data_IF_812169830449
#
_entry.id   IF_812169830449
#
_cell.length_a   1.000
_cell.length_b   1.000
_cell.length_c   1.000
_cell.angle_alpha   90.00
_cell.angle_beta   90.00
_cell.angle_gamma   90.00
#
_symmetry.space_group_name_H-M   'P 1'
#
loop_
_entity.id
_entity.type
_entity.pdbx_description
1 polymer ?
#
# COMPACT_ATOMS: atom_id res chain seq x y z
N UNK A 1 -7.92 26.24 -8.57
CA UNK A 1 -7.59 26.95 -7.40
C UNK A 1 -6.53 25.74 -6.64
N UNK A 2 -5.44 26.02 -7.12
CA UNK A 2 -4.41 24.87 -6.54
C UNK A 2 -4.54 25.15 -4.83
N UNK A 3 -4.93 24.27 -3.94
CA UNK A 3 -4.60 24.68 -2.79
C UNK A 3 -3.32 24.77 -2.65
N UNK A 4 -3.02 25.96 -1.74
CA UNK A 4 -1.88 26.49 -1.44
C UNK A 4 -1.22 25.50 -0.28
N UNK A 5 -0.25 24.94 -0.39
CA UNK A 5 0.30 23.64 0.97
C UNK A 5 -0.63 24.66 2.67
N UNK A 6 -1.44 23.71 2.54
CA UNK A 6 -1.81 24.11 3.93
C UNK A 6 -0.37 23.64 5.29
N UNK A 7 0.42 24.43 5.42
CA UNK A 7 1.24 24.02 6.56
C UNK A 7 0.39 23.07 7.17
N UNK A 8 0.52 22.10 8.12
CA UNK A 8 -0.01 21.34 8.62
C UNK A 8 0.22 21.77 10.00
N UNK A 9 -0.75 21.67 10.89
CA UNK A 9 0.05 22.54 12.01
C UNK A 9 0.81 21.87 13.35
N UNK A 10 1.08 20.54 12.90
CA UNK A 10 2.08 20.01 13.19
C UNK A 10 3.47 19.14 12.43
N UNK A 11 4.85 19.10 12.71
CA UNK A 11 5.71 18.06 12.29
C UNK A 11 5.38 17.17 11.65
N UNK A 12 5.15 16.51 10.38
CA UNK A 12 4.17 14.99 9.72
C UNK A 12 5.51 14.61 9.41
N UNK A 13 5.76 12.83 9.93
CA UNK A 13 6.50 11.85 9.30
C UNK A 13 5.89 11.59 8.17
N UNK A 14 5.93 11.98 7.20
CA UNK A 14 4.98 11.37 5.45
C UNK A 14 5.14 9.23 5.21
N UNK A 15 4.38 9.12 5.72
CA UNK A 15 3.98 7.48 5.98
C UNK A 15 3.60 7.45 4.33
N UNK A 16 3.69 6.33 4.01
CA UNK A 16 3.61 5.28 2.76
C UNK A 16 2.16 4.03 2.99
N UNK A 17 1.18 4.41 2.72
CA UNK A 17 0.16 3.46 2.57
C UNK A 17 0.37 2.69 1.56
N UNK A 18 0.89 1.28 2.13
CA UNK A 18 1.01 -0.56 1.58
C UNK A 18 -0.45 -1.07 1.61
N UNK A 19 -1.22 -0.70 0.31
CA UNK A 19 -2.58 -1.31 0.07
C UNK A 19 -2.25 -2.96 -1.16
N UNK A 20 -2.41 -4.12 0.19
CA UNK A 20 -2.80 -5.00 -0.86
C UNK A 20 -4.18 -5.34 -1.02
N UNK A 21 -4.19 -5.85 -2.44
CA UNK A 21 -5.39 -5.97 -3.13
C UNK A 21 -5.19 -7.63 -3.04
N UNK A 22 -5.52 -8.72 -2.45
CA UNK A 22 -5.41 -10.04 -2.83
C UNK A 22 -6.53 -10.52 -2.95
N UNK A 23 -6.39 -11.93 -3.45
CA UNK A 23 -7.65 -12.72 -4.21
C UNK A 23 -7.63 -14.26 -3.08
N UNK A 24 -6.73 -14.16 -2.56
CA UNK A 24 -6.27 -15.24 -1.18
C UNK A 24 -5.43 -15.05 -0.25
N UNK A 25 -3.97 -15.82 0.43
CA UNK A 25 -3.25 -15.41 0.89
C UNK A 25 -2.20 -14.88 0.48
N UNK A 26 -1.75 -14.16 1.74
CA UNK A 26 -0.36 -13.48 1.20
C UNK A 26 0.99 -14.71 1.26
N UNK A 27 1.13 -15.04 -0.11
CA UNK A 27 2.78 -16.59 0.17
C UNK A 27 4.28 -15.83 0.83
N UNK A 28 4.03 -14.77 0.37
CA UNK A 28 5.34 -13.97 0.95
C UNK A 28 5.24 -12.75 1.95
N UNK A 29 3.86 -12.94 2.62
CA UNK A 29 4.17 -12.31 4.18
C UNK A 29 4.99 -12.52 5.23
N UNK A 30 5.75 -13.35 5.09
CA UNK A 30 7.17 -13.36 6.01
C UNK A 30 8.21 -12.57 5.46
N UNK A 31 8.61 -12.45 3.78
CA UNK A 31 9.02 -11.53 3.31
C UNK A 31 8.70 -10.04 3.42
N UNK A 32 7.60 -9.86 3.88
CA UNK A 32 7.00 -8.57 3.67
C UNK A 32 7.34 -8.15 5.28
N UNK A 33 7.40 -9.00 6.04
CA UNK A 33 7.17 -8.70 7.84
C UNK A 33 9.10 -7.95 8.14
N UNK A 34 9.89 -8.76 7.04
CA UNK A 34 10.97 -8.54 7.44
C UNK A 34 11.28 -7.25 6.62
N UNK A 35 10.84 -7.20 5.31
CA UNK A 35 10.69 -5.94 5.09
C UNK A 35 10.50 -4.21 5.72
N UNK A 36 9.30 -4.81 6.30
CA UNK A 36 8.93 -3.68 7.16
C UNK A 36 9.50 -3.92 8.25
N UNK A 37 9.58 -4.47 9.46
CA UNK A 37 10.68 -4.72 10.56
C UNK A 37 11.62 -3.58 10.63
N UNK A 38 11.00 -2.63 12.02
CA UNK A 38 11.56 -1.95 12.38
C UNK A 38 11.73 -0.44 12.11
N UNK A 39 10.15 0.13 10.98
CA UNK A 39 10.36 0.87 10.39
C UNK A 39 8.81 1.64 10.72
N UNK A 40 8.10 0.81 12.03
CA UNK A 40 6.71 1.06 11.78
C UNK A 40 5.96 2.32 12.16
N UNK A 41 6.45 3.27 12.36
CA UNK A 41 6.49 4.91 11.96
C UNK A 41 6.11 5.63 10.89
N UNK A 42 7.16 4.95 9.58
CA UNK A 42 7.34 5.31 8.54
C UNK A 42 5.70 4.62 7.06
N UNK A 43 5.00 3.80 7.97
CA UNK A 43 3.99 2.92 6.41
C UNK A 43 2.75 2.96 7.80
N UNK A 44 1.88 2.54 6.75
CA UNK A 44 0.52 1.76 6.95
C UNK A 44 0.22 0.75 6.26
N UNK A 45 -0.35 -0.57 6.89
CA UNK A 45 -0.74 -1.43 5.70
C UNK A 45 -2.36 -1.61 5.70
N UNK A 46 -2.87 -1.64 4.46
CA UNK A 46 -4.34 -1.83 3.97
C UNK A 46 -4.24 -3.40 3.49
N UNK A 47 -5.12 -3.91 3.90
CA UNK A 47 -5.83 -5.31 2.96
C UNK A 47 -7.18 -5.71 2.31
N UNK A 48 -7.22 -5.72 1.40
CA UNK A 48 -8.76 -5.99 0.71
C UNK A 48 -8.25 -7.60 0.51
N UNK A 49 -8.61 -8.66 1.12
CA UNK A 49 -8.91 -10.02 0.83
C UNK A 49 -10.36 -10.76 0.21
N UNK A 50 -10.18 -12.02 0.45
CA UNK A 50 -11.64 -12.41 0.01
C UNK A 50 -12.46 -12.32 1.67
N UNK A 51 -13.96 -12.11 1.26
CA UNK A 51 -14.47 -11.45 2.72
C UNK A 51 -14.64 -13.38 3.36
N UNK A 52 -14.33 -12.56 4.66
CA UNK A 52 -14.25 -14.00 5.85
C UNK A 52 -12.64 -14.76 5.55
N UNK A 53 -11.96 -14.00 5.26
CA UNK A 53 -10.33 -14.83 5.27
C UNK A 53 -9.55 -13.57 6.33
N UNK A 54 -9.14 -14.41 6.92
CA UNK A 54 -8.42 -13.89 8.50
C UNK A 54 -7.05 -14.60 8.19
N UNK A 55 -5.97 -13.36 8.28
CA UNK A 55 -4.78 -13.27 8.40
C UNK A 55 -4.36 -13.87 9.68
N UNK A 56 -3.34 -15.41 9.89
CA UNK A 56 -2.85 -15.93 11.01
C UNK A 56 -1.85 -15.51 11.09
N UNK A 57 -1.73 -14.00 12.02
CA UNK A 57 -0.21 -13.23 12.43
C UNK A 57 -0.38 -13.21 13.86
N UNK A 58 0.92 -13.20 14.33
CA UNK A 58 1.34 -12.57 15.87
C UNK A 58 0.46 -11.09 15.97
N UNK A 59 -0.01 -10.55 17.23
CA UNK A 59 -0.32 -9.27 17.41
C UNK A 59 1.04 -8.32 17.42
N UNK A 60 2.61 -8.71 17.24
CA UNK A 60 3.58 -8.15 16.68
C UNK A 60 3.51 -7.81 15.25
N UNK A 61 2.91 -8.28 14.48
CA UNK A 61 3.25 -8.38 13.08
C UNK A 61 2.92 -7.09 12.38
N UNK A 62 3.27 -6.58 11.25
CA UNK A 62 2.98 -5.20 11.12
C UNK A 62 1.29 -5.46 10.19
N UNK A 63 1.09 -6.77 10.00
CA UNK A 63 -0.05 -7.21 9.72
C UNK A 63 -1.22 -7.76 10.33
N UNK A 64 -1.08 -7.41 11.46
CA UNK A 64 -1.36 -7.45 12.83
C UNK A 64 -3.17 -6.45 12.56
N UNK A 65 -4.16 -7.09 11.88
CA UNK A 65 -5.41 -6.78 11.63
C UNK A 65 -5.26 -5.23 10.86
N UNK A 66 -4.96 -5.25 9.71
CA UNK A 66 -4.92 -4.83 8.89
C UNK A 66 -5.55 -4.49 7.20
N UNK A 67 -6.91 -5.72 7.73
CA UNK A 67 -8.10 -5.79 6.60
C UNK A 67 -9.01 -4.93 6.71
N UNK A 68 -9.37 -4.19 5.63
CA UNK A 68 -10.26 -3.24 5.51
C UNK A 68 -11.49 -4.35 4.95
N UNK A 69 -12.87 -3.63 5.21
CA UNK A 69 -14.22 -4.12 4.70
C UNK A 69 -14.18 -4.42 3.39
N UNK A 70 -14.12 -5.82 2.76
CA UNK A 70 -13.75 -6.63 1.77
C UNK A 70 -15.12 -6.91 0.68
N UNK A 71 -14.98 -7.23 -0.19
CA UNK A 71 -15.84 -7.98 -1.24
C UNK A 71 -15.37 -9.13 -1.85
N UNK A 72 -15.68 -9.84 -3.00
CA UNK A 72 -15.53 -10.40 -3.73
C UNK A 72 -14.88 -9.87 -4.94
N UNK A 73 -13.99 -10.19 -5.65
CA UNK A 73 -13.55 -9.15 -7.02
C UNK A 73 -12.94 -9.95 -7.84
N UNK A 74 -13.96 -10.11 -9.13
CA UNK A 74 -13.54 -10.70 -10.22
C UNK A 74 -12.10 -9.75 -11.19
N UNK A 75 -11.51 -10.70 -11.68
CA UNK A 75 -10.41 -10.05 -12.95
C UNK A 75 -11.24 -9.80 -13.99
N UNK A 76 -10.91 -7.92 -14.38
CA UNK A 76 -11.61 -7.66 -15.38
C UNK A 76 -12.57 -7.10 -14.98
N UNK A 77 -13.22 -6.97 -14.08
CA UNK A 77 -14.37 -6.38 -13.70
C UNK A 77 -14.34 -5.37 -12.88
N UNK A 78 -15.61 -4.51 -12.94
CA UNK A 78 -15.62 -3.29 -12.25
C UNK A 78 -15.52 -3.49 -11.08
N UNK A 79 -15.56 -4.82 -10.00
CA UNK A 79 -15.41 -5.24 -8.52
C UNK A 79 -14.10 -4.84 -8.78
N UNK A 80 -13.00 -4.54 -9.38
CA UNK A 80 -11.46 -5.05 -9.17
C UNK A 80 -11.33 -3.22 -8.76
N UNK A 81 -12.05 -2.63 -9.85
CA UNK A 81 -12.23 -1.05 -9.46
C UNK A 81 -12.43 -0.33 -8.08
N UNK A 82 -14.14 -0.86 -7.75
CA UNK A 82 -14.35 -0.29 -6.46
C UNK A 82 -13.40 -1.13 -4.92
N UNK A 83 -12.65 -2.31 -5.43
CA UNK A 83 -11.92 -3.01 -4.36
C UNK A 83 -10.18 -1.97 -3.94
N UNK A 84 -10.11 -1.55 -5.16
CA UNK A 84 -9.04 -0.43 -4.97
C UNK A 84 -9.69 0.63 -5.00
N UNK A 85 -10.65 1.44 -5.13
CA UNK A 85 -11.77 2.48 -3.94
C UNK A 85 -11.44 2.88 -2.69
N UNK A 86 -11.66 1.60 -2.26
CA UNK A 86 -11.87 0.90 -1.06
C UNK A 86 -10.74 1.10 -0.23
N UNK A 87 -9.93 0.68 -1.10
CA UNK A 87 -8.39 0.12 0.26
C UNK A 87 -7.69 1.84 -0.22
N UNK A 88 -8.12 2.66 -0.98
CA UNK A 88 -7.78 3.92 -1.19
C UNK A 88 -8.38 4.82 -0.15
N UNK A 89 -9.75 5.10 -0.24
CA UNK A 89 -10.50 5.38 0.77
C UNK A 89 -9.94 5.01 2.37
N UNK A 90 -9.84 4.25 2.54
CA UNK A 90 -9.48 3.53 3.68
C UNK A 90 -8.12 4.25 4.12
N UNK A 91 -7.37 4.12 3.48
CA UNK A 91 -5.94 4.90 3.06
C UNK A 91 -5.92 6.07 3.65
N UNK A 92 -6.38 6.89 3.12
CA UNK A 92 -7.10 8.57 3.08
C UNK A 92 -7.53 8.92 4.31
N UNK A 93 -7.93 8.15 5.22
CA UNK A 93 -8.60 8.27 6.51
C UNK A 93 -7.16 8.74 7.47
N UNK A 94 -6.10 8.37 7.08
CA UNK A 94 -4.83 8.31 7.54
C UNK A 94 -4.37 9.66 7.18
N UNK A 95 -4.08 11.09 7.28
CA UNK A 95 -3.78 11.82 7.22
C UNK A 95 -2.30 12.05 7.03
N UNK A 96 -1.57 11.22 7.92
CA UNK A 96 -0.44 11.10 7.61
C UNK A 96 0.33 10.43 6.51
N UNK A 97 -0.65 9.06 5.84
CA UNK A 97 -0.06 8.38 4.33
C UNK A 97 0.21 9.85 3.34
N UNK A 98 1.26 9.93 2.81
CA UNK A 98 1.72 10.82 1.84
C UNK A 98 1.85 10.08 0.50
N UNK A 99 1.95 8.83 0.45
CA UNK A 99 1.94 7.93 -0.63
C UNK A 99 1.45 6.83 -0.85
N UNK A 100 0.95 6.72 -1.87
CA UNK A 100 0.04 5.52 -2.07
C UNK A 100 0.39 3.95 -2.78
N UNK A 101 0.67 3.09 -2.56
CA UNK A 101 1.33 2.18 -3.55
C UNK A 101 0.16 0.81 -3.41
N UNK A 102 -0.58 0.37 -4.38
CA UNK A 102 -1.12 -0.49 -4.50
C UNK A 102 -0.75 -2.24 -5.25
N UNK A 103 -0.26 -3.10 -4.36
CA UNK A 103 0.45 -4.35 -4.65
C UNK A 103 -0.19 -5.91 -4.90
N UNK A 104 -0.44 -6.65 -5.84
CA UNK A 104 -1.31 -7.58 -5.29
C UNK A 104 -0.73 -9.01 -4.94
N UNK A 105 -0.81 -10.03 -4.57
CA UNK A 105 -0.57 -11.20 -3.44
C UNK A 105 1.46 -11.59 -3.98
N UNK A 106 1.48 -11.22 -5.72
CA UNK A 106 2.78 -12.02 -6.26
C UNK A 106 3.44 -10.83 -6.42
N UNK A 107 3.39 -8.79 -5.32
CA UNK A 107 4.29 -8.01 -5.91
C UNK A 107 5.12 -8.46 -4.71
N UNK A 108 6.72 -8.33 -5.16
CA UNK A 108 8.17 -8.17 -4.32
C UNK A 108 8.63 -6.94 -4.18
N UNK A 109 8.67 -6.02 -2.89
CA UNK A 109 9.80 -5.26 -3.16
C UNK A 109 11.50 -5.87 -3.41
N UNK A 110 12.23 -5.42 -4.64
CA UNK A 110 13.30 -5.77 -5.02
C UNK A 110 14.30 -4.83 -4.22
N UNK A 111 13.94 -3.90 -3.37
CA UNK A 111 14.96 -3.15 -2.64
C UNK A 111 14.66 -2.99 -0.89
N UNK A 112 15.37 -2.67 -0.35
CA UNK A 112 15.24 -2.92 1.47
C UNK A 112 14.52 -1.49 1.86
N UNK A 113 13.41 -1.43 2.34
CA UNK A 113 12.82 -0.70 3.16
C UNK A 113 13.07 0.78 2.88
N UNK A 114 14.59 1.51 3.45
CA UNK A 114 14.42 2.53 3.52
C UNK A 114 15.13 2.98 2.11
N UNK A 115 15.42 2.18 1.24
CA UNK A 115 15.50 2.68 -0.20
C UNK A 115 14.23 2.91 -0.54
N UNK A 116 13.72 2.18 -0.47
CA UNK A 116 12.03 2.87 -1.00
C UNK A 116 11.05 3.63 -0.37
N UNK A 117 11.73 3.37 0.40
CA UNK A 117 10.59 5.09 1.51
C UNK A 117 11.29 6.28 1.11
N UNK A 118 13.21 6.26 0.86
CA UNK A 118 13.39 7.49 0.64
C UNK A 118 13.39 7.51 -1.18
N UNK A 119 13.44 6.68 -1.81
CA UNK A 119 12.74 7.24 -3.27
C UNK A 119 11.68 7.30 -3.32
N UNK A 120 10.14 7.29 -2.70
CA UNK A 120 8.70 7.20 -2.51
C UNK A 120 8.63 8.81 -2.07
N UNK A 121 9.32 9.00 -0.87
CA UNK A 121 8.94 10.37 -0.49
C UNK A 121 9.90 11.58 -1.05
N UNK A 122 11.12 11.36 -1.94
CA UNK A 122 11.97 12.18 -1.98
C UNK A 122 11.98 12.70 -3.46
N UNK A 123 11.20 11.50 -4.27
CA UNK A 123 10.99 11.84 -5.99
C UNK A 123 10.00 13.03 -5.92
N UNK A 124 10.35 13.48 -6.87
CA UNK A 124 9.30 14.35 -7.32
C UNK A 124 8.76 14.29 -8.82
N UNK A 125 9.37 12.98 -8.69
CA UNK A 125 9.26 12.91 -10.64
C UNK A 125 8.08 11.13 -10.84
N UNK A 126 7.69 11.51 -11.48
CA UNK A 126 6.72 10.10 -11.66
C UNK A 126 7.17 9.30 -12.79
N UNK A 127 7.80 7.55 -12.41
CA UNK A 127 7.84 6.75 -13.43
C UNK A 127 7.11 5.95 -13.99
N UNK A 128 6.75 6.04 -15.40
CA UNK A 128 6.09 5.08 -15.94
C UNK A 128 6.83 4.02 -16.66
N UNK A 129 6.89 2.55 -16.36
CA UNK A 129 7.60 1.66 -16.82
C UNK A 129 6.73 0.81 -17.92
N UNK A 130 6.43 0.81 -18.85
CA UNK A 130 5.49 0.10 -19.95
C UNK A 130 6.23 0.06 -21.16
N UNK A 131 6.20 -1.43 -21.46
CA UNK A 131 6.95 -2.01 -22.64
C UNK A 131 6.10 -2.04 -24.11
N UNK A 132 5.21 -0.92 -23.76
CA UNK A 132 4.86 -0.11 -25.44
C UNK A 132 5.93 1.11 -25.48
N UNK A 133 5.32 1.55 -26.72
CA UNK A 133 5.90 2.94 -27.15
C UNK A 133 5.92 3.86 -26.18
N UNK A 134 5.02 3.93 -25.06
CA UNK A 134 4.66 5.30 -24.12
C UNK A 134 5.88 4.66 -23.07
N UNK A 135 6.64 4.11 -22.60
CA UNK A 135 6.81 3.62 -21.04
C UNK A 135 8.17 3.30 -21.54
N UNK A 136 9.48 3.19 -20.11
CA UNK A 136 10.59 2.51 -20.29
C UNK A 136 10.80 1.75 -20.30
N UNK A 137 10.74 0.71 -21.29
CA UNK A 137 10.99 -0.58 -21.44
C UNK A 137 9.92 -1.23 -21.88
#
# INVERSE_FOLDING_TARGET
>A
MVPKDAEFPYSRVPKVAFMFLTRGPLPLLPLWERFFKGHEKLFSIYVHALPGYELNVSDTSPFYRPQIPSQIVKWGSVSLADAKRRLLANALFDYSNDRFILLSESCIPVYNFPTVYKYLTRSLHSSYDDPSRYGRG
#
